data_IF_820153074051
#
_entry.id   IF_820153074051
#
_cell.length_a   1.000
_cell.length_b   1.000
_cell.length_c   1.000
_cell.angle_alpha   90.00
_cell.angle_beta   90.00
_cell.angle_gamma   90.00
#
_symmetry.space_group_name_H-M   'P 1'
#
loop_
_entity.id
_entity.type
_entity.pdbx_description
1 polymer ?
#
# COMPACT_ATOMS: atom_id res chain seq x y z
N UNK A 1 3.12 9.06 3.48
CA UNK A 1 3.63 7.49 3.93
C UNK A 1 3.06 6.92 5.27
N UNK A 2 3.24 7.36 6.07
CA UNK A 2 3.18 6.64 7.38
C UNK A 2 2.01 7.25 7.75
N UNK A 3 1.47 8.00 7.94
CA UNK A 3 -0.20 8.28 8.01
C UNK A 3 -1.03 7.48 7.04
N UNK A 4 -0.85 7.26 6.06
CA UNK A 4 -1.25 6.13 5.35
C UNK A 4 -1.67 4.45 5.37
N UNK A 5 0.24 4.38 6.17
CA UNK A 5 0.44 3.31 6.76
C UNK A 5 -0.35 2.64 7.75
N UNK A 6 -0.71 3.34 8.54
CA UNK A 6 -1.04 3.28 9.58
C UNK A 6 -2.87 3.09 9.78
N UNK A 7 -3.36 4.18 8.73
CA UNK A 7 -4.65 3.70 8.25
C UNK A 7 -4.98 2.48 7.40
N UNK A 8 -3.97 2.15 6.92
CA UNK A 8 -4.28 0.65 6.39
C UNK A 8 -4.69 -0.39 6.85
N UNK A 9 -3.83 -0.31 8.06
CA UNK A 9 -3.60 -1.59 9.15
C UNK A 9 -4.68 -1.51 10.18
N UNK A 10 -4.85 -0.37 10.58
CA UNK A 10 -6.14 -0.02 11.33
C UNK A 10 -7.84 -0.98 10.35
N UNK A 11 -7.90 -0.52 9.19
CA UNK A 11 -9.02 -0.18 8.51
C UNK A 11 -9.64 -1.88 7.95
N UNK A 12 -8.42 -2.58 7.88
CA UNK A 12 -8.60 -3.86 7.27
C UNK A 12 -7.50 -5.28 7.48
N UNK A 13 -8.25 -6.19 7.76
CA UNK A 13 -7.15 -7.19 8.19
C UNK A 13 -6.50 -7.50 6.78
N UNK A 14 -5.36 -6.49 6.74
CA UNK A 14 -4.41 -7.14 5.60
C UNK A 14 -2.40 -6.72 6.88
N UNK A 15 -1.56 -7.24 5.97
CA UNK A 15 0.08 -7.01 6.52
C UNK A 15 0.63 -6.46 5.88
N UNK A 16 1.46 -5.58 6.82
CA UNK A 16 2.16 -4.37 5.91
C UNK A 16 3.61 -5.45 5.59
N UNK A 17 4.21 -5.38 4.54
CA UNK A 17 4.98 -6.09 3.89
C UNK A 17 6.26 -5.28 3.64
N UNK A 18 6.18 -3.92 3.64
CA UNK A 18 7.37 -3.04 3.12
C UNK A 18 6.95 -2.19 2.96
N UNK A 19 8.04 -0.99 2.48
CA UNK A 19 7.74 0.39 1.58
C UNK A 19 8.83 0.47 1.15
N UNK A 20 9.03 1.34 -0.14
CA UNK A 20 9.97 1.46 -1.24
C UNK A 20 10.14 2.83 -1.21
N UNK A 21 11.31 3.49 -1.21
CA UNK A 21 11.77 4.90 -1.38
C UNK A 21 12.28 4.69 -2.91
N UNK A 22 11.51 5.25 -3.64
CA UNK A 22 12.20 5.79 -5.40
C UNK A 22 13.14 7.34 -5.05
N UNK A 23 13.30 7.65 -5.80
CA UNK A 23 13.57 9.18 -5.51
C UNK A 23 12.98 10.14 -5.36
N UNK A 24 13.52 11.38 -5.71
CA UNK A 24 12.88 12.69 -5.55
C UNK A 24 11.26 12.81 -4.52
N UNK A 25 11.89 12.15 -3.17
CA UNK A 25 10.98 11.62 -1.90
C UNK A 25 9.60 10.81 -2.36
N UNK A 26 9.58 10.32 -3.14
CA UNK A 26 8.55 9.08 -3.74
C UNK A 26 8.80 7.98 -2.66
N UNK A 27 7.63 7.72 -2.27
CA UNK A 27 7.71 6.40 -1.26
C UNK A 27 6.14 5.75 -1.55
N UNK A 28 6.24 4.51 -1.06
CA UNK A 28 5.28 3.40 -1.70
C UNK A 28 5.05 2.68 -0.30
N UNK A 29 4.13 2.91 0.30
CA UNK A 29 3.80 1.75 1.44
C UNK A 29 3.32 0.05 0.51
N UNK A 30 3.54 -0.73 0.67
CA UNK A 30 2.73 -2.46 0.33
C UNK A 30 2.33 -3.10 1.18
N UNK A 31 1.16 -3.44 1.05
CA UNK A 31 0.38 -3.97 2.10
C UNK A 31 -0.18 -5.38 1.43
N UNK A 32 -0.48 -6.91 1.85
CA UNK A 32 -0.93 -7.90 1.03
C UNK A 32 -2.14 -8.61 1.94
N UNK A 33 -2.93 -8.67 1.34
CA UNK A 33 -4.14 -9.94 2.22
C UNK A 33 -4.98 -10.52 0.85
N UNK A 34 -6.48 -10.32 1.57
CA UNK A 34 -7.37 -10.91 0.45
C UNK A 34 -7.81 -9.28 -0.28
N UNK A 35 -8.16 -9.72 -1.42
CA UNK A 35 -8.23 -8.84 -2.38
C UNK A 35 -9.39 -7.36 -1.53
N UNK A 36 -10.76 -7.93 -1.21
CA UNK A 36 -11.85 -7.18 -0.32
C UNK A 36 -10.87 -6.34 0.81
N UNK A 37 -9.89 -7.01 1.60
CA UNK A 37 -9.19 -6.40 2.30
C UNK A 37 -8.62 -5.45 2.01
N UNK A 38 -7.88 -5.76 1.44
CA UNK A 38 -7.01 -4.42 0.49
C UNK A 38 -7.17 -3.39 -0.05
N UNK A 39 -8.47 -3.74 -1.03
CA UNK A 39 -9.45 -2.82 -1.59
C UNK A 39 -9.69 -1.57 -0.16
N UNK A 40 -10.40 -2.22 0.55
CA UNK A 40 -10.70 -1.02 1.83
C UNK A 40 -9.46 -0.73 2.71
N UNK A 41 -8.33 -1.01 2.70
CA UNK A 41 -7.31 -0.44 3.61
C UNK A 41 -6.78 0.48 2.29
N UNK A 42 -6.50 0.17 1.04
CA UNK A 42 -6.12 1.33 0.50
C UNK A 42 -6.66 2.34 -0.05
N UNK A 43 -8.27 2.50 -0.22
CA UNK A 43 -9.35 3.35 -0.17
C UNK A 43 -9.03 4.39 1.25
N UNK A 44 -8.99 3.55 2.41
CA UNK A 44 -8.36 4.51 3.69
C UNK A 44 -7.35 5.20 3.55
N UNK A 45 -6.57 4.53 3.23
CA UNK A 45 -5.07 4.94 3.34
C UNK A 45 -5.00 5.97 2.26
N UNK A 46 -5.27 6.09 1.09
CA UNK A 46 -5.58 7.14 0.10
C UNK A 46 -6.34 8.52 0.28
N UNK A 47 -7.44 7.93 0.88
CA UNK A 47 -7.75 9.33 1.81
C UNK A 47 -6.71 10.05 3.22
N UNK A 48 -6.48 8.91 3.72
CA UNK A 48 -5.33 9.32 4.92
C UNK A 48 -4.39 10.15 4.48
N UNK A 49 -3.74 10.02 3.15
CA UNK A 49 -2.63 10.70 2.63
C UNK A 49 -2.74 11.61 2.00
N UNK A 50 -3.76 11.81 1.56
CA UNK A 50 -4.32 13.30 0.82
C UNK A 50 -4.52 14.21 1.84
N UNK A 51 -5.08 13.99 3.35
CA UNK A 51 -5.02 14.36 4.23
C UNK A 51 -3.92 15.64 4.32
N UNK A 52 -3.10 14.33 4.68
CA UNK A 52 -1.17 15.01 5.01
C UNK A 52 -0.31 15.24 4.60
N UNK A 53 -0.86 15.14 2.94
CA UNK A 53 0.50 15.30 1.86
C UNK A 53 -0.05 15.04 0.67
N UNK A 54 0.81 15.04 0.00
CA UNK A 54 0.68 14.24 -1.79
C UNK A 54 0.64 12.93 -1.76
N UNK A 55 -0.70 12.18 -2.62
CA UNK A 55 -0.99 11.31 -3.04
C UNK A 55 -0.36 11.07 -4.78
N UNK A 56 0.48 10.22 -4.88
CA UNK A 56 0.54 10.63 -5.99
C UNK A 56 0.00 8.92 -7.06
N UNK A 57 -0.40 8.05 -6.56
CA UNK A 57 -0.85 6.80 -6.66
C UNK A 57 -1.40 5.63 -5.59
N UNK A 58 -2.50 5.28 -5.66
CA UNK A 58 -2.94 3.81 -5.10
C UNK A 58 -3.30 3.06 -6.27
N UNK A 59 -3.00 1.78 -6.21
CA UNK A 59 -3.56 0.54 -7.08
C UNK A 59 -3.67 -0.76 -5.81
N UNK A 60 -4.30 -2.04 -6.94
CA UNK A 60 -4.80 -2.81 -6.28
C UNK A 60 -4.70 -4.06 -7.16
N UNK A 61 -3.84 -4.87 -6.97
CA UNK A 61 -3.42 -5.90 -7.75
C UNK A 61 -3.84 -7.27 -7.07
N UNK A 62 -5.25 -7.80 -7.63
CA UNK A 62 -5.93 -8.75 -7.14
C UNK A 62 -5.56 -10.39 -7.74
N UNK A 63 -4.29 -10.04 -8.31
CA UNK A 63 -3.75 -11.58 -8.32
C UNK A 63 -2.57 -11.28 -8.58
N UNK A 64 -1.19 -11.05 -8.41
CA UNK A 64 0.09 -10.67 -8.50
C UNK A 64 0.47 -12.07 -9.46
N UNK A 65 1.67 -11.40 -10.98
CA UNK A 65 2.15 -12.59 -11.64
C UNK A 65 2.88 -13.58 -10.86
N UNK A 66 3.25 -14.67 -10.88
CA UNK A 66 3.96 -15.66 -9.61
C UNK A 66 5.35 -14.99 -10.29
N UNK A 67 6.27 -14.89 -9.57
CA UNK A 67 7.56 -14.23 -10.01
C UNK A 67 7.90 -12.91 -9.69
N UNK A 68 6.35 -12.25 -9.57
CA UNK A 68 6.85 -10.73 -9.04
C UNK A 68 7.61 -10.33 -7.78
N UNK A 69 7.18 -11.22 -6.86
CA UNK A 69 7.85 -11.26 -5.46
C UNK A 69 9.77 -11.12 -5.34
N UNK A 70 10.14 -11.59 -6.80
CA UNK A 70 11.67 -11.88 -7.09
C UNK A 70 12.43 -10.04 -7.53
N UNK A 71 11.38 -9.15 -7.91
CA UNK A 71 12.06 -7.95 -8.20
C UNK A 71 11.24 -7.08 -7.14
N UNK A 72 9.79 -7.27 -7.03
CA UNK A 72 9.61 -6.35 -5.89
C UNK A 72 9.54 -6.55 -4.14
N UNK A 73 9.60 -6.26 -3.42
CA UNK A 73 9.67 -6.63 -2.14
C UNK A 73 8.00 -6.14 -1.60
N UNK A 74 7.23 -7.64 -1.94
CA UNK A 74 6.06 -7.63 -1.90
C UNK A 74 5.44 -8.77 -1.21
N UNK A 75 7.02 -9.30 -0.96
CA UNK A 75 6.44 -10.52 0.56
C UNK A 75 6.45 -11.86 -0.06
#
# INVERSE_FOLDING_TARGET
MIEAADAMLKTANVVFVGWQKVDAGLVTAIVRGDVANVKAATDAGAAAARRVGELVGVHVIARPADGLDTIFPIG
#
